data_IF_643414146217
#
_entry.id   IF_643414146217
#
_cell.length_a   1.000
_cell.length_b   1.000
_cell.length_c   1.000
_cell.angle_alpha   90.00
_cell.angle_beta   90.00
_cell.angle_gamma   90.00
#
_symmetry.space_group_name_H-M   'P 1'
#
loop_
_entity.id
_entity.type
_entity.pdbx_description
1 polymer ?
#
# COMPACT_ATOMS: atom_id res chain seq x y z
N UNK A 1 16.24 -23.32 -6.07
CA UNK A 1 15.37 -23.20 -5.02
C UNK A 1 15.53 -21.60 -4.72
N UNK A 2 15.19 -20.53 -5.10
CA UNK A 2 15.75 -19.13 -4.40
C UNK A 2 14.61 -19.07 -3.63
N UNK A 3 15.34 -18.02 -2.17
CA UNK A 3 15.12 -17.93 -0.57
C UNK A 3 14.00 -16.09 -1.47
N UNK A 4 12.77 -17.18 -1.51
CA UNK A 4 11.66 -15.40 -1.98
C UNK A 4 12.17 -14.43 -0.57
N UNK A 5 12.49 -12.88 -1.38
CA UNK A 5 12.84 -11.72 -1.20
C UNK A 5 11.96 -11.90 0.53
N UNK A 6 12.91 -11.06 1.45
CA UNK A 6 12.74 -11.48 2.59
C UNK A 6 11.78 -9.46 2.70
N UNK A 7 10.61 -9.45 2.03
CA UNK A 7 9.84 -8.44 2.54
C UNK A 7 10.12 -7.94 3.59
N UNK A 8 10.65 -6.67 3.31
CA UNK A 8 11.02 -6.30 4.92
C UNK A 8 9.78 -5.54 5.77
N UNK A 9 9.13 -5.39 7.04
CA UNK A 9 8.59 -4.53 7.24
C UNK A 9 8.46 -3.32 7.11
N UNK A 10 9.73 -2.73 6.82
CA UNK A 10 10.03 -1.31 6.22
C UNK A 10 9.38 -1.11 4.68
N UNK A 11 9.22 -2.02 3.81
CA UNK A 11 9.38 -2.01 2.39
C UNK A 11 7.59 -2.14 2.57
N UNK A 12 6.92 -2.97 3.65
CA UNK A 12 5.44 -2.89 3.36
C UNK A 12 4.99 -1.50 4.00
N UNK A 13 5.39 -0.74 4.83
CA UNK A 13 5.35 0.26 5.91
C UNK A 13 5.11 1.61 4.81
N UNK A 14 5.85 1.38 3.73
CA UNK A 14 6.37 2.50 2.33
C UNK A 14 5.47 2.34 1.50
N UNK A 15 4.28 1.22 1.36
CA UNK A 15 3.66 0.97 0.45
C UNK A 15 2.08 1.59 0.86
N UNK A 16 2.23 1.44 2.70
CA UNK A 16 0.79 1.72 2.84
C UNK A 16 0.87 3.12 3.27
N UNK A 17 2.44 3.92 3.36
CA UNK A 17 2.71 5.44 3.17
C UNK A 17 2.11 6.30 1.75
N UNK A 18 2.28 4.85 0.53
CA UNK A 18 2.23 5.51 -0.84
C UNK A 18 0.70 5.92 -1.17
N UNK A 19 0.22 4.52 -1.02
CA UNK A 19 -1.47 4.28 -0.85
C UNK A 19 -2.27 5.66 -0.19
N UNK A 20 -2.01 6.13 1.44
CA UNK A 20 -2.43 6.78 2.19
C UNK A 20 -2.30 8.46 1.35
N UNK A 21 -1.02 8.49 0.39
CA UNK A 21 -0.74 9.52 -0.04
C UNK A 21 -2.18 9.72 -1.52
N UNK A 22 -2.62 8.95 -1.84
CA UNK A 22 -3.33 8.47 -2.76
C UNK A 22 -2.36 8.37 -4.14
N UNK A 23 -1.27 7.07 -4.41
CA UNK A 23 -0.68 6.74 -5.08
C UNK A 23 -1.37 5.19 -5.55
N UNK A 24 -1.30 4.87 -6.56
CA UNK A 24 -2.00 3.79 -7.08
C UNK A 24 -1.03 2.31 -6.48
N UNK A 25 -1.58 1.30 -6.21
CA UNK A 25 -0.49 0.00 -5.91
C UNK A 25 0.16 -0.26 -6.63
N UNK A 26 0.04 0.00 -7.96
CA UNK A 26 1.20 -0.46 -9.25
C UNK A 26 1.83 0.73 -8.86
N UNK A 27 2.02 2.09 -8.79
CA UNK A 27 3.20 3.17 -8.19
C UNK A 27 3.89 2.55 -6.89
N UNK A 28 3.26 2.21 -5.98
CA UNK A 28 3.67 1.83 -4.77
C UNK A 28 4.46 1.31 -4.79
N UNK A 29 4.09 0.05 -5.37
CA UNK A 29 5.30 -1.44 -5.88
C UNK A 29 6.25 -1.20 -7.06
N UNK A 30 6.12 -0.04 -7.26
CA UNK A 30 7.45 0.27 -8.72
C UNK A 30 8.35 0.74 -7.10
N UNK A 31 7.56 1.46 -6.29
CA UNK A 31 8.51 2.71 -5.43
C UNK A 31 9.27 1.82 -4.57
N UNK A 32 9.10 0.27 -4.19
CA UNK A 32 9.72 -0.48 -3.09
C UNK A 32 10.71 -1.43 -4.15
N UNK A 33 9.97 -1.72 -5.13
CA UNK A 33 10.76 -2.97 -6.30
C UNK A 33 9.98 -4.19 -6.03
N UNK A 34 8.95 -4.34 -5.71
CA UNK A 34 7.77 -5.00 -4.95
C UNK A 34 7.19 -5.36 -6.48
N UNK A 35 6.37 -6.68 -7.02
CA UNK A 35 5.81 -6.99 -8.04
C UNK A 35 4.12 -6.48 -7.04
N UNK A 36 3.39 -6.49 -8.31
CA UNK A 36 1.94 -6.81 -7.40
C UNK A 36 1.38 -7.99 -7.22
N UNK A 37 1.83 -9.12 -7.79
CA UNK A 37 1.61 -10.50 -7.46
C UNK A 37 1.75 -10.68 -5.59
N UNK A 38 3.38 -10.04 -5.62
CA UNK A 38 3.81 -10.56 -4.07
C UNK A 38 2.66 -9.49 -3.76
N UNK A 39 2.56 -8.11 -3.57
CA UNK A 39 1.92 -7.56 -2.90
C UNK A 39 0.67 -8.16 -2.27
N UNK A 40 -0.18 -8.52 -3.18
CA UNK A 40 -1.33 -9.22 -3.08
C UNK A 40 -1.23 -10.65 -1.97
N UNK A 41 -0.17 -11.18 -2.59
CA UNK A 41 0.32 -12.20 -1.46
C UNK A 41 0.53 -12.15 -0.45
N UNK A 42 0.86 -10.93 -0.22
CA UNK A 42 1.24 -10.63 1.71
C UNK A 42 -0.10 -10.25 2.17
N UNK A 43 -0.79 -9.37 1.06
CA UNK A 43 -2.33 -9.11 1.61
C UNK A 43 -3.49 -10.15 2.06
N UNK A 44 -3.26 -11.34 1.23
CA UNK A 44 -4.03 -12.35 1.78
C UNK A 44 -3.41 -13.20 2.90
N UNK A 45 -1.74 -13.28 2.59
CA UNK A 45 -1.10 -14.49 4.36
C UNK A 45 -1.02 -13.63 5.30
N UNK A 46 -0.45 -12.14 5.60
CA UNK A 46 -0.50 -11.03 6.61
C UNK A 46 -0.93 -10.39 6.99
N UNK A 47 -1.76 -11.04 8.23
CA UNK A 47 -3.09 -9.80 8.76
C UNK A 47 -2.39 -8.46 8.55
N UNK A 48 -1.63 -8.57 9.55
CA UNK A 48 -1.03 -6.86 9.86
C UNK A 48 -0.40 -5.98 8.80
N UNK A 49 -0.42 -6.83 7.73
CA UNK A 49 -0.15 -6.04 6.56
C UNK A 49 -1.33 -5.54 5.87
N UNK A 50 -2.17 -6.31 5.97
CA UNK A 50 -3.76 -6.21 5.30
C UNK A 50 -4.07 -4.97 6.30
N UNK A 51 -4.54 -5.16 7.56
CA UNK A 51 -4.60 -3.75 8.17
C UNK A 51 -4.00 -2.65 8.07
N UNK A 52 -2.68 -2.40 7.86
CA UNK A 52 -2.33 -1.46 7.38
C UNK A 52 -2.59 -0.86 6.42
N UNK A 53 -2.75 -1.25 5.30
CA UNK A 53 -3.19 -0.93 4.44
C UNK A 53 -4.20 -0.53 4.31
N UNK A 54 -5.69 -1.49 5.13
CA UNK A 54 -7.51 -0.88 4.97
C UNK A 54 -6.99 0.74 5.73
N UNK A 55 -5.81 0.63 6.49
CA UNK A 55 -5.94 2.08 7.47
C UNK A 55 -5.29 3.33 6.49
N UNK A 56 -4.57 2.72 5.90
CA UNK A 56 -3.78 3.82 4.54
C UNK A 56 -5.18 4.27 3.83
N UNK A 57 -5.95 3.42 3.55
CA UNK A 57 -7.23 3.70 2.64
C UNK A 57 -8.12 4.55 3.01
N UNK A 58 -8.57 3.78 4.70
CA UNK A 58 -9.41 4.68 5.65
C UNK A 58 -8.78 6.32 5.65
N UNK A 59 -7.26 6.48 5.84
CA UNK A 59 -6.60 8.06 5.94
C UNK A 59 -6.90 8.95 4.62
N UNK A 60 -6.36 7.84 3.63
CA UNK A 60 -6.44 8.65 2.00
C UNK A 60 -8.12 9.24 2.06
N UNK A 61 -9.75 9.05 2.37
CA UNK A 61 -10.42 9.12 2.57
C UNK A 61 -10.93 10.43 3.18
N UNK A 62 -9.92 9.92 4.42
CA UNK A 62 -9.74 11.51 5.44
C UNK A 62 -8.96 12.60 4.80
N UNK A 63 -8.49 12.43 4.21
CA UNK A 63 -7.96 13.58 3.51
C UNK A 63 -8.64 14.08 2.73
N UNK A 64 -9.67 15.04 3.61
CA UNK A 64 -10.85 15.95 2.39
C UNK A 64 -10.16 16.12 1.37
N UNK A 65 -10.78 15.86 0.29
CA UNK A 65 -10.96 15.78 -1.64
C UNK A 65 -11.35 17.23 -1.20
N UNK A 66 -10.82 18.48 -0.55
CA UNK A 66 -11.22 19.51 -0.43
C UNK A 66 -10.91 20.33 -1.85
N UNK A 67 -11.27 19.93 -3.09
CA UNK A 67 -11.47 20.55 -4.23
C UNK A 67 -12.71 20.34 -5.37
N UNK A 68 -13.56 19.78 -4.91
CA UNK A 68 -14.95 19.37 -5.60
C UNK A 68 -15.99 19.39 -5.12
N UNK A 69 -16.19 20.44 -4.64
CA UNK A 69 -17.67 21.07 -4.49
C UNK A 69 -18.09 22.20 -4.19
N UNK A 70 -18.18 22.86 -5.98
CA UNK A 70 -18.56 24.16 -6.66
C UNK A 70 -19.24 24.31 -7.48
N UNK A 71 -20.66 23.15 -7.43
CA UNK A 71 -21.40 23.87 -8.83
C UNK A 71 -22.85 23.97 -8.42
#
# INVERSE_FOLDING_TARGET
>A
MGRPPKITYRTLATVADKIQRNYTVTDACQHVNISRDSFYRYLNNEPEFTEMITKAYENQSKVPMSFLATY
#
